data_IF_122298649461
#
_entry.id   IF_122298649461
#
_cell.length_a   1.000
_cell.length_b   1.000
_cell.length_c   1.000
_cell.angle_alpha   90.00
_cell.angle_beta   90.00
_cell.angle_gamma   90.00
#
_symmetry.space_group_name_H-M   'P 1'
#
loop_
_entity.id
_entity.type
_entity.pdbx_description
1 polymer ?
#
# COMPACT_ATOMS: atom_id res chain seq x y z
N UNK A 1 -25.53 -3.24 -8.98
CA UNK A 1 -25.51 -1.91 -8.44
C UNK A 1 -24.18 -1.41 -7.72
N UNK A 2 -23.46 -0.97 -8.82
CA UNK A 2 -22.24 -1.69 -8.73
C UNK A 2 -21.37 -0.16 -7.92
N UNK A 3 -21.93 1.13 -8.11
CA UNK A 3 -21.68 2.17 -7.58
C UNK A 3 -22.13 1.90 -5.70
N UNK A 4 -23.65 1.57 -5.91
CA UNK A 4 -23.77 1.11 -4.40
C UNK A 4 -23.29 0.16 -3.48
N UNK A 5 -22.83 -0.59 -4.07
CA UNK A 5 -21.65 -1.52 -3.40
C UNK A 5 -20.25 -0.77 -3.13
N UNK A 6 -19.33 -0.39 -4.10
CA UNK A 6 -18.15 0.68 -4.02
C UNK A 6 -18.78 1.98 -2.78
N UNK A 7 -19.44 2.62 -2.79
CA UNK A 7 -19.73 3.65 -1.96
C UNK A 7 -19.45 2.76 -0.64
N UNK A 8 -20.47 1.34 -0.33
CA UNK A 8 -20.69 0.90 1.25
C UNK A 8 -18.87 0.47 1.51
N UNK A 9 -18.53 -0.04 -0.02
CA UNK A 9 -16.69 -0.33 0.68
C UNK A 9 -16.39 0.57 0.78
N UNK A 10 -16.33 1.68 0.30
CA UNK A 10 -15.23 3.20 0.50
C UNK A 10 -15.85 3.51 1.81
N UNK A 11 -16.59 3.53 2.05
CA UNK A 11 -17.86 4.01 3.24
C UNK A 11 -16.84 3.57 4.91
N UNK A 12 -16.72 2.36 5.01
CA UNK A 12 -15.40 1.59 5.63
C UNK A 12 -13.98 0.86 5.44
N UNK A 13 -13.83 1.43 4.20
CA UNK A 13 -12.73 1.45 3.98
C UNK A 13 -12.03 2.15 2.97
N UNK A 14 -11.55 3.64 3.16
CA UNK A 14 -10.84 4.39 2.02
C UNK A 14 -9.91 3.79 0.98
N UNK A 15 -9.40 2.78 1.82
CA UNK A 15 -7.95 1.71 0.30
C UNK A 15 -8.94 0.54 -0.33
N UNK A 16 -10.44 1.14 -0.29
CA UNK A 16 -11.05 -0.28 -0.54
C UNK A 16 -10.37 -1.28 -2.07
N UNK A 17 -10.14 -0.52 -2.73
CA UNK A 17 -9.61 -0.84 -4.35
C UNK A 17 -8.08 -2.01 -4.01
N UNK A 18 -7.26 -0.91 -3.00
CA UNK A 18 -5.99 -1.63 -2.35
C UNK A 18 -6.25 -2.63 -2.02
N UNK A 19 -7.09 -3.32 -0.72
CA UNK A 19 -7.31 -4.31 -0.02
C UNK A 19 -8.22 -5.09 -1.19
N UNK A 20 -8.90 -4.86 -1.81
CA UNK A 20 -9.55 -5.88 -2.59
C UNK A 20 -8.70 -6.63 -3.07
N UNK A 21 -7.71 -6.02 -3.48
CA UNK A 21 -6.77 -7.07 -4.36
C UNK A 21 -5.96 -7.24 -3.78
N UNK A 22 -4.90 -6.97 -2.33
CA UNK A 22 -3.59 -7.26 -1.28
C UNK A 22 -4.21 -7.82 -0.63
N UNK A 23 -5.48 -8.20 0.09
CA UNK A 23 -5.51 -8.54 1.13
C UNK A 23 -5.48 -10.20 1.19
N UNK A 24 -5.04 -10.39 2.12
CA UNK A 24 -5.07 -12.18 2.78
C UNK A 24 -6.22 -12.52 2.87
N UNK A 25 -7.01 -12.58 1.90
CA UNK A 25 -8.49 -13.03 2.61
C UNK A 25 -8.45 -14.43 3.19
N UNK A 26 -7.68 -15.31 3.37
CA UNK A 26 -8.15 -16.28 3.52
C UNK A 26 -7.89 -16.88 4.79
N UNK A 27 -6.97 -15.73 5.60
CA UNK A 27 -6.91 -15.58 7.16
C UNK A 27 -7.32 -14.13 7.70
N UNK A 28 -8.89 -14.23 7.20
CA UNK A 28 -9.48 -12.69 7.05
C UNK A 28 -10.71 -13.08 6.97
N UNK A 29 -11.59 -12.52 5.83
CA UNK A 29 -13.30 -12.56 5.84
C UNK A 29 -13.85 -13.61 5.02
N UNK A 30 -12.73 -14.40 4.42
CA UNK A 30 -12.85 -15.46 3.40
C UNK A 30 -12.74 -16.33 4.13
N UNK A 31 -11.92 -16.92 5.73
CA UNK A 31 -11.26 -17.53 5.95
C UNK A 31 -12.73 -18.04 7.03
N UNK A 32 -13.53 -17.15 7.69
CA UNK A 32 -14.62 -17.45 8.57
C UNK A 32 -16.26 -17.32 7.42
N UNK A 33 -15.88 -17.81 6.01
CA UNK A 33 -16.85 -17.85 5.02
C UNK A 33 -17.87 -18.66 5.46
N UNK A 34 -19.02 -18.36 5.26
CA UNK A 34 -20.28 -19.76 6.25
C UNK A 34 -19.92 -21.16 4.80
N UNK A 35 -19.69 -20.14 3.70
CA UNK A 35 -19.48 -21.28 2.22
C UNK A 35 -18.64 -22.09 2.22
N UNK A 36 -17.74 -21.80 3.35
CA UNK A 36 -16.29 -22.64 3.24
C UNK A 36 -16.94 -24.03 3.42
N UNK A 37 -18.18 -24.48 4.47
CA UNK A 37 -18.41 -25.64 4.74
C UNK A 37 -19.34 -26.30 3.49
N UNK A 38 -19.33 -25.87 2.33
CA UNK A 38 -20.14 -26.00 1.12
C UNK A 38 -18.86 -26.61 0.17
N UNK A 39 -19.10 -27.83 -1.01
CA UNK A 39 -17.82 -28.44 -1.61
C UNK A 39 -17.89 -27.38 -2.53
N UNK A 40 -18.35 -26.00 -2.97
CA UNK A 40 -18.20 -24.86 -3.87
C UNK A 40 -17.13 -24.64 -3.34
N UNK A 41 -16.73 -24.05 -1.82
CA UNK A 41 -16.25 -23.19 -0.78
C UNK A 41 -16.85 -22.25 -1.03
N UNK A 42 -15.60 -21.00 -0.21
CA UNK A 42 -16.22 -19.84 -0.25
C UNK A 42 -16.26 -18.55 -0.82
N UNK A 43 -16.82 -17.37 -0.50
CA UNK A 43 -16.66 -16.77 -1.76
C UNK A 43 -15.46 -16.13 -1.98
N UNK A 44 -15.39 -15.72 -3.39
CA UNK A 44 -13.88 -14.44 -3.57
C UNK A 44 -14.73 -13.03 -3.23
N UNK A 45 -14.44 -12.74 -1.98
CA UNK A 45 -14.69 -11.54 -1.24
C UNK A 45 -13.78 -10.43 -1.94
N UNK A 46 -12.85 -11.05 -1.71
CA UNK A 46 -11.35 -9.96 -2.19
C UNK A 46 -11.65 -9.13 -3.67
N UNK A 47 -11.94 -10.39 -4.53
CA UNK A 47 -11.87 -10.42 -5.95
C UNK A 47 -13.63 -9.25 -6.36
N UNK A 48 -14.68 -9.77 -5.66
CA UNK A 48 -15.72 -9.13 -5.66
C UNK A 48 -15.61 -7.37 -5.44
N UNK A 49 -15.03 -7.06 -4.17
CA UNK A 49 -14.77 -5.83 -3.77
C UNK A 49 -13.83 -5.47 -4.83
N UNK A 50 -12.81 -5.27 -5.29
CA UNK A 50 -11.80 -5.58 -6.42
C UNK A 50 -13.11 -4.71 -7.68
N UNK A 51 -13.30 -5.58 -8.28
CA UNK A 51 -14.70 -5.66 -9.52
C UNK A 51 -15.47 -4.46 -9.57
N UNK A 52 -15.89 -4.45 -7.78
CA UNK A 52 -16.89 -3.07 -8.05
C UNK A 52 -16.25 -1.65 -7.74
N UNK A 53 -15.21 -1.88 -6.65
CA UNK A 53 -14.27 -0.35 -6.99
C UNK A 53 -13.32 -0.02 -8.27
N UNK A 54 -12.71 -1.01 -8.77
CA UNK A 54 -12.60 -0.72 -10.00
C UNK A 54 -13.43 -0.11 -11.32
N UNK A 55 -14.89 -0.57 -10.92
CA UNK A 55 -15.94 0.06 -12.21
C UNK A 55 -16.37 0.95 -11.42
N UNK A 56 -16.22 1.50 -10.15
CA UNK A 56 -16.23 2.83 -9.64
C UNK A 56 -15.26 4.11 -9.73
N UNK A 57 -13.95 3.60 -9.82
CA UNK A 57 -12.60 4.52 -10.50
C UNK A 57 -13.18 4.25 -12.09
N UNK A 58 -12.97 3.64 -12.99
CA UNK A 58 -13.47 3.82 -14.18
C UNK A 58 -14.79 4.82 -14.51
N UNK A 59 -15.96 5.10 -13.55
CA UNK A 59 -17.07 6.12 -13.13
C UNK A 59 -16.22 7.58 -13.48
N UNK A 60 -15.11 7.80 -12.96
CA UNK A 60 -14.49 8.80 -12.37
C UNK A 60 -15.24 9.78 -11.47
N UNK A 61 -16.02 9.43 -10.67
CA UNK A 61 -17.20 10.15 -10.03
C UNK A 61 -15.74 10.84 -8.33
N UNK A 62 -15.81 11.96 -7.73
CA UNK A 62 -15.38 13.08 -7.18
C UNK A 62 -15.89 12.28 -5.85
N UNK A 63 -15.39 12.03 -4.60
CA UNK A 63 -15.67 12.15 -3.51
C UNK A 63 -15.88 13.70 -3.10
N UNK A 64 -17.39 13.68 -2.41
CA UNK A 64 -17.38 14.77 -1.24
C UNK A 64 -17.80 14.64 0.00
N UNK A 65 -17.65 15.69 0.68
CA UNK A 65 -17.93 15.83 2.28
C UNK A 65 -19.78 16.06 1.95
N UNK A 66 -20.30 15.52 2.80
CA UNK A 66 -21.89 15.21 3.17
C UNK A 66 -22.21 17.09 3.38
N UNK A 67 -23.20 17.38 2.83
CA UNK A 67 -23.22 19.24 2.64
C UNK A 67 -23.75 19.45 4.23
N UNK A 68 -24.54 18.09 4.95
CA UNK A 68 -24.75 18.25 6.32
C UNK A 68 -23.60 18.47 7.33
N UNK A 69 -22.46 17.90 7.38
CA UNK A 69 -21.23 17.98 7.33
C UNK A 69 -20.74 19.44 7.42
N UNK A 70 -20.64 19.66 6.41
CA UNK A 70 -20.27 21.21 5.80
C UNK A 70 -21.13 22.63 6.74
N UNK A 71 -22.59 21.89 6.88
CA UNK A 71 -23.11 23.24 7.39
C UNK A 71 -22.77 22.88 9.33
N UNK A 72 -22.42 22.07 9.69
CA UNK A 72 -22.31 21.49 11.44
C UNK A 72 -20.75 21.97 11.08
N UNK A 73 -20.10 22.73 10.75
CA UNK A 73 -18.77 22.79 11.02
C UNK A 73 -18.44 24.01 12.09
N UNK A 74 -17.62 24.04 12.78
CA UNK A 74 -17.71 24.70 13.72
C UNK A 74 -15.85 25.05 13.91
N UNK A 75 -15.34 26.03 15.03
CA UNK A 75 -14.10 26.40 15.37
C UNK A 75 -13.12 25.45 15.47
N UNK A 76 -13.99 23.87 16.12
CA UNK A 76 -13.02 23.02 16.24
C UNK A 76 -12.30 22.00 15.25
N UNK A 77 -13.10 22.39 14.04
CA UNK A 77 -12.67 21.63 12.90
C UNK A 77 -11.98 22.59 12.22
N UNK A 78 -11.48 23.48 12.32
CA UNK A 78 -10.48 24.12 11.60
C UNK A 78 -9.09 23.98 11.91
N UNK A 79 -8.96 23.58 13.36
CA UNK A 79 -7.76 23.10 13.77
C UNK A 79 -6.86 22.41 13.05
N UNK A 80 -5.27 22.93 13.06
CA UNK A 80 -4.81 21.94 12.61
C UNK A 80 -4.10 20.34 12.54
N UNK A 81 -3.99 19.72 11.61
CA UNK A 81 -3.71 18.10 12.34
C UNK A 81 -2.71 17.69 11.35
N UNK A 82 -1.99 17.07 11.71
CA UNK A 82 -0.41 16.80 10.77
C UNK A 82 -0.97 15.04 11.05
N UNK A 83 -0.18 14.37 9.95
CA UNK A 83 -0.15 13.03 9.96
C UNK A 83 1.34 12.86 9.18
N UNK A 84 2.26 11.98 9.55
CA UNK A 84 3.51 11.69 9.09
C UNK A 84 3.38 10.11 8.42
N UNK A 85 4.18 9.96 7.53
CA UNK A 85 3.93 9.30 6.23
C UNK A 85 2.82 9.00 5.43
N UNK A 86 2.74 8.88 4.28
CA UNK A 86 1.19 8.76 3.51
C UNK A 86 1.13 7.12 3.01
N UNK A 87 1.66 6.81 4.03
CA UNK A 87 1.11 5.40 3.82
C UNK A 87 -0.13 5.02 4.04
N UNK A 88 -1.19 3.56 3.93
CA UNK A 88 -2.48 3.09 4.03
C UNK A 88 -2.34 3.79 5.66
N UNK A 89 -2.01 3.82 6.75
CA UNK A 89 -2.89 4.52 7.50
C UNK A 89 -3.16 5.98 7.82
N UNK A 90 -2.02 6.23 7.68
CA UNK A 90 -2.13 7.89 7.41
C UNK A 90 -3.35 8.53 6.25
N UNK A 91 -3.56 8.22 4.94
CA UNK A 91 -4.60 8.05 4.37
C UNK A 91 -5.84 8.37 4.96
N UNK A 92 -6.39 6.19 5.42
CA UNK A 92 -7.26 6.18 6.00
C UNK A 92 -7.80 7.23 7.43
N UNK A 93 -6.82 7.54 8.22
CA UNK A 93 -6.95 8.63 9.08
C UNK A 93 -7.54 10.00 8.96
N UNK A 94 -6.97 10.21 7.64
CA UNK A 94 -6.96 11.57 7.24
C UNK A 94 -8.09 11.42 6.65
N UNK A 95 -8.52 10.21 5.53
CA UNK A 95 -10.19 10.26 5.39
C UNK A 95 -10.99 10.71 6.12
N UNK A 96 -10.94 9.60 7.14
CA UNK A 96 -12.41 10.02 8.50
C UNK A 96 -12.03 11.26 9.07
N UNK A 97 -10.86 11.86 9.20
CA UNK A 97 -11.09 13.04 9.54
C UNK A 97 -11.54 14.30 8.96
N UNK A 98 -11.36 13.80 7.27
CA UNK A 98 -12.02 15.13 6.54
C UNK A 98 -13.64 14.81 6.06
N UNK A 99 -14.28 13.21 6.19
CA UNK A 99 -15.56 13.24 6.66
C UNK A 99 -16.25 13.42 7.74
N UNK A 100 -15.16 13.33 8.54
CA UNK A 100 -15.67 13.86 9.99
C UNK A 100 -15.93 16.07 9.91
N UNK A 101 -15.43 16.22 8.77
CA UNK A 101 -15.18 17.93 8.72
C UNK A 101 -14.20 18.34 8.94
N UNK A 102 -13.59 18.17 9.24
CA UNK A 102 -12.08 18.35 9.93
C UNK A 102 -11.34 19.00 8.75
N UNK A 103 -11.04 20.14 7.99
CA UNK A 103 -10.48 21.23 6.63
C UNK A 103 -9.15 21.78 6.87
N UNK A 104 -8.38 21.30 7.66
CA UNK A 104 -6.80 21.64 7.95
C UNK A 104 -6.03 20.62 8.36
N UNK A 105 -5.97 19.49 7.20
CA UNK A 105 -5.54 18.45 7.11
C UNK A 105 -4.19 18.24 6.29
N UNK A 106 -2.97 17.92 6.97
CA UNK A 106 -1.95 17.87 6.06
C UNK A 106 -0.98 16.49 6.57
N UNK A 107 -0.81 15.87 5.47
CA UNK A 107 0.32 14.53 5.62
C UNK A 107 1.48 15.05 5.15
N UNK A 108 2.67 14.73 5.90
CA UNK A 108 3.96 14.58 5.31
C UNK A 108 4.55 13.71 5.27
N UNK A 109 5.25 13.63 4.32
CA UNK A 109 5.52 12.58 3.56
C UNK A 109 7.46 12.86 3.02
N UNK A 110 7.82 11.39 3.81
CA UNK A 110 9.80 12.16 3.54
C UNK A 110 10.26 11.83 2.12
N UNK A 111 9.49 10.52 1.41
CA UNK A 111 9.78 10.57 0.15
C UNK A 111 9.62 11.53 -1.11
N UNK A 112 9.51 11.39 -2.34
CA UNK A 112 9.32 12.07 -3.57
C UNK A 112 7.65 11.46 -3.94
N UNK A 113 7.41 10.27 -3.65
CA UNK A 113 6.42 9.42 -3.76
C UNK A 113 5.50 9.01 -2.79
N UNK A 114 4.05 8.91 -3.22
CA UNK A 114 2.86 8.46 -2.06
C UNK A 114 2.33 7.10 -2.25
N UNK A 115 2.02 7.12 -0.78
CA UNK A 115 1.16 5.44 -0.77
C UNK A 115 1.99 4.69 0.06
N UNK A 116 3.42 4.46 0.51
CA UNK A 116 4.02 4.06 1.20
C UNK A 116 4.40 2.75 0.66
N UNK A 117 4.37 1.60 1.60
CA UNK A 117 4.65 0.29 0.96
C UNK A 117 3.71 -0.06 -0.03
N UNK A 118 2.89 0.67 0.25
CA UNK A 118 1.67 -0.01 -1.69
C UNK A 118 1.87 0.85 -3.01
N UNK A 119 3.30 1.62 -2.59
CA UNK A 119 3.98 2.26 -3.88
C UNK A 119 4.74 1.92 -4.15
N UNK A 120 6.02 1.33 -2.56
CA UNK A 120 7.24 1.34 -2.56
C UNK A 120 7.93 -0.02 -2.98
N UNK A 121 6.33 -0.95 -2.45
CA UNK A 121 7.25 -2.23 -2.21
C UNK A 121 6.35 -3.92 -2.46
N UNK A 122 4.88 -3.35 -2.98
CA UNK A 122 4.05 -4.40 -3.20
C UNK A 122 4.07 -4.46 -4.73
N UNK A 123 4.30 -5.16 -5.58
CA UNK A 123 4.62 -5.43 -6.69
C UNK A 123 3.83 -4.67 -7.54
N UNK A 124 4.15 -4.46 -8.77
CA UNK A 124 3.04 -4.12 -10.00
C UNK A 124 2.02 -5.02 -10.34
N UNK A 125 2.43 -6.32 -10.07
CA UNK A 125 1.59 -7.02 -11.29
C UNK A 125 0.72 -7.60 -9.39
N UNK A 126 0.61 -6.91 -8.35
CA UNK A 126 -0.28 -7.45 -7.43
C UNK A 126 -0.96 -6.53 -7.27
N UNK A 127 -0.53 -5.14 -7.40
CA UNK A 127 -1.05 -3.80 -6.98
C UNK A 127 -0.66 -2.71 -8.03
N UNK A 128 -1.46 -2.36 -8.49
CA UNK A 128 -1.15 -1.72 -10.04
C UNK A 128 -1.45 0.25 -9.06
N UNK A 129 0.28 0.74 -10.05
CA UNK A 129 0.46 2.21 -9.22
C UNK A 129 -0.79 3.01 -9.11
N UNK A 130 -1.75 2.86 -10.44
CA UNK A 130 -2.68 3.77 -10.64
C UNK A 130 -4.04 3.64 -9.72
N UNK A 131 -4.21 2.66 -8.93
CA UNK A 131 -5.44 2.01 -7.80
C UNK A 131 -4.49 2.58 -6.65
N UNK A 132 -3.23 2.98 -6.43
CA UNK A 132 -2.60 3.88 -4.89
C UNK A 132 -3.12 5.14 -5.53
N UNK A 133 -2.71 5.85 -6.39
CA UNK A 133 -3.17 7.19 -6.96
C UNK A 133 -4.55 7.45 -6.91
N UNK A 134 -5.27 6.58 -7.49
CA UNK A 134 -6.76 6.72 -7.14
C UNK A 134 -7.46 7.09 -5.94
N UNK A 135 -7.10 6.33 -5.01
CA UNK A 135 -7.48 6.44 -3.77
C UNK A 135 -6.72 7.60 -2.95
N UNK A 136 -5.41 7.87 -3.27
CA UNK A 136 -4.99 9.29 -3.02
C UNK A 136 -5.91 10.31 -3.55
N UNK A 137 -6.26 10.23 -4.85
CA UNK A 137 -7.19 11.65 -5.29
C UNK A 137 -8.59 11.53 -4.41
N UNK A 138 -9.06 10.58 -4.21
CA UNK A 138 -10.28 10.75 -3.18
C UNK A 138 -9.75 11.11 -2.06
N UNK A 139 -8.75 10.98 -1.38
CA UNK A 139 -8.58 11.27 -0.28
C UNK A 139 -8.30 12.80 -0.73
N UNK A 140 -7.61 13.47 -1.58
CA UNK A 140 -7.48 14.65 -2.01
C UNK A 140 -8.73 15.52 -2.14
N UNK A 141 -9.51 14.73 -2.66
CA UNK A 141 -10.95 15.41 -3.13
C UNK A 141 -11.95 16.11 -1.78
N UNK A 142 -11.32 15.70 -0.61
CA UNK A 142 -11.94 16.38 0.94
C UNK A 142 -10.93 17.10 0.66
N UNK A 143 -10.32 17.99 0.73
CA UNK A 143 -9.56 18.91 1.05
C UNK A 143 -7.94 18.66 1.57
N UNK A 144 -7.63 17.20 1.44
CA UNK A 144 -6.25 16.86 2.16
C UNK A 144 -5.88 17.42 1.67
N UNK A 145 -4.06 17.69 2.47
CA UNK A 145 -2.61 18.48 1.67
C UNK A 145 -1.74 17.15 1.86
N UNK A 146 -0.97 16.76 0.84
CA UNK A 146 0.05 16.09 1.56
C UNK A 146 1.26 17.09 0.67
N UNK A 147 2.25 17.02 1.65
CA UNK A 147 3.96 17.78 1.22
C UNK A 147 4.80 16.83 1.35
N UNK A 148 5.43 16.14 0.07
CA UNK A 148 6.52 15.14 0.25
C UNK A 148 8.09 15.88 0.62
N UNK A 149 9.13 15.17 0.50
CA UNK A 149 10.01 15.62 1.39
C UNK A 149 10.18 16.05 2.49
N UNK A 150 9.80 15.47 3.34
CA UNK A 150 9.33 15.98 5.05
C UNK A 150 9.11 14.98 5.67
N UNK A 151 10.50 14.74 6.88
CA UNK A 151 10.47 13.58 7.74
C UNK A 151 10.55 14.19 8.99
N UNK A 152 9.99 13.46 9.80
CA UNK A 152 9.82 13.06 11.26
C UNK A 152 11.44 12.96 11.18
N UNK A 153 11.70 13.79 11.88
CA UNK A 153 14.11 14.08 12.24
C UNK A 153 13.79 15.32 12.87
N UNK A 154 15.05 15.17 13.41
CA UNK A 154 15.27 16.18 14.49
C UNK A 154 15.54 17.47 13.89
N UNK A 155 15.96 17.25 12.55
CA UNK A 155 16.71 18.11 12.37
C UNK A 155 15.43 18.67 11.11
N UNK A 156 14.64 18.51 10.67
CA UNK A 156 13.41 18.72 10.13
C UNK A 156 12.08 19.40 10.71
N UNK A 157 11.12 18.23 10.97
CA UNK A 157 9.61 17.79 11.75
C UNK A 157 10.24 17.52 13.17
N UNK A 158 9.84 18.52 14.09
CA UNK A 158 9.63 17.34 15.21
C UNK A 158 8.50 18.12 15.92
N UNK A 159 8.01 16.98 17.22
CA UNK A 159 6.85 17.33 17.64
C UNK A 159 6.47 18.74 18.44
N UNK A 160 7.44 19.47 18.86
CA UNK A 160 7.70 20.63 19.35
C UNK A 160 7.62 21.62 18.25
N UNK A 161 8.32 21.56 17.14
CA UNK A 161 7.65 22.28 15.93
C UNK A 161 6.31 22.13 15.63
N UNK A 162 5.75 21.35 15.56
CA UNK A 162 4.95 20.74 15.14
C UNK A 162 3.28 21.66 16.54
N UNK A 163 3.71 21.53 17.19
CA UNK A 163 3.17 21.93 18.50
C UNK A 163 2.98 23.44 18.31
N UNK A 164 4.39 24.28 18.41
CA UNK A 164 4.70 25.24 18.37
C UNK A 164 4.09 26.58 17.11
N UNK A 165 4.09 25.84 16.01
CA UNK A 165 3.75 26.28 14.58
C UNK A 165 2.57 26.58 14.32
N UNK A 166 1.33 26.24 15.08
CA UNK A 166 0.01 25.81 14.52
C UNK A 166 -0.40 25.55 13.54
N UNK A 167 0.64 24.84 12.55
CA UNK A 167 1.07 23.92 11.46
C UNK A 167 1.52 24.73 10.00
N UNK A 168 2.65 24.90 10.07
CA UNK A 168 3.50 25.21 8.86
C UNK A 168 3.18 25.69 7.50
N UNK A 169 2.23 26.26 7.35
CA UNK A 169 2.27 27.11 5.77
C UNK A 169 3.10 27.14 5.13
N UNK A 170 3.66 26.01 4.11
CA UNK A 170 4.48 26.43 3.36
C UNK A 170 3.64 25.38 2.21
N UNK A 171 3.14 26.48 1.42
CA UNK A 171 3.15 26.09 0.13
C UNK A 171 4.08 25.81 -0.52
N UNK A 172 4.25 24.62 -1.10
CA UNK A 172 5.58 24.36 -1.53
C UNK A 172 4.48 23.42 -3.37
N UNK A 173 4.10 25.10 -3.90
CA UNK A 173 3.50 24.95 -5.62
C UNK A 173 5.18 24.31 -5.95
N UNK A 174 4.68 23.36 -7.51
CA UNK A 174 5.32 22.42 -8.23
C UNK A 174 6.86 22.10 -7.67
N UNK A 175 5.96 20.49 -7.87
CA UNK A 175 6.99 19.50 -7.84
C UNK A 175 7.07 19.00 -9.54
N UNK A 176 7.82 19.64 -10.03
CA UNK A 176 8.33 19.06 -12.00
C UNK A 176 9.25 17.80 -11.51
N UNK A 177 8.35 16.82 -11.30
CA UNK A 177 9.28 15.23 -10.97
C UNK A 177 9.65 15.17 -12.60
N UNK A 178 11.11 15.12 -12.97
CA UNK A 178 11.80 15.07 -13.32
C UNK A 178 11.68 13.39 -13.79
N UNK A 179 10.80 12.53 -14.53
CA UNK A 179 10.81 11.22 -14.38
C UNK A 179 12.03 10.51 -15.39
N UNK A 180 12.96 10.45 -14.23
CA UNK A 180 13.66 9.48 -14.80
C UNK A 180 13.43 8.34 -14.39
N UNK A 181 12.86 7.50 -15.55
CA UNK A 181 12.32 6.32 -15.46
C UNK A 181 13.19 5.51 -15.07
N UNK A 182 13.09 4.38 -13.59
CA UNK A 182 13.81 3.63 -13.08
C UNK A 182 14.66 2.67 -13.71
N UNK A 183 15.64 2.05 -14.32
CA UNK A 183 16.12 0.97 -14.74
C UNK A 183 15.87 0.16 -13.83
N UNK A 184 15.54 -1.03 -14.31
CA UNK A 184 15.24 -2.40 -14.16
C UNK A 184 15.97 -2.94 -13.22
N UNK A 185 16.62 -3.56 -12.29
CA UNK A 185 17.36 -4.67 -11.89
C UNK A 185 18.08 -5.17 -12.78
N UNK A 186 19.49 -5.51 -13.46
CA UNK A 186 19.91 -6.64 -13.46
C UNK A 186 19.71 -8.00 -12.96
N UNK A 187 19.38 -8.76 -12.35
CA UNK A 187 19.52 -9.93 -11.71
C UNK A 187 20.01 -11.39 -13.20
N UNK A 188 21.23 -12.06 -12.38
CA UNK A 188 21.60 -12.92 -13.74
C UNK A 188 21.82 -14.28 -12.77
N UNK A 189 21.25 -15.64 -12.77
CA UNK A 189 21.91 -16.59 -12.08
C UNK A 189 20.96 -16.78 -11.37
N UNK A 190 21.16 -17.08 -10.52
CA UNK A 190 20.36 -18.32 -9.41
C UNK A 190 19.98 -16.92 -8.17
N UNK A 191 19.18 -16.59 -7.32
CA UNK A 191 18.62 -15.63 -6.09
C UNK A 191 18.31 -16.15 -5.26
N UNK A 192 18.77 -15.73 -4.15
CA UNK A 192 18.21 -16.62 -2.87
C UNK A 192 17.76 -15.64 -2.05
N UNK A 193 16.43 -15.76 -1.51
CA UNK A 193 15.49 -14.98 -0.89
C UNK A 193 15.51 -15.61 0.49
N UNK A 194 15.89 -14.68 1.51
CA UNK A 194 15.94 -14.80 2.68
C UNK A 194 14.73 -14.69 3.80
N UNK A 195 13.96 -15.39 3.64
CA UNK A 195 12.68 -15.23 4.79
C UNK A 195 11.37 -16.09 4.20
N UNK A 196 10.14 -16.00 4.66
CA UNK A 196 9.13 -16.80 4.62
C UNK A 196 7.59 -16.05 5.01
N UNK A 197 8.25 -14.26 4.51
CA UNK A 197 6.64 -13.90 4.90
C UNK A 197 6.84 -13.05 3.48
N UNK A 198 5.36 -12.49 3.39
CA UNK A 198 5.19 -11.75 2.32
C UNK A 198 5.66 -11.26 1.35
N UNK A 199 6.81 -10.10 2.14
CA UNK A 199 8.13 -9.80 1.73
C UNK A 199 9.08 -10.36 0.64
N UNK A 200 9.34 -11.67 1.46
CA UNK A 200 9.78 -12.60 0.76
C UNK A 200 9.81 -13.22 -0.89
N UNK A 201 8.21 -13.26 -0.51
CA UNK A 201 7.90 -13.98 -1.79
C UNK A 201 7.38 -12.82 -2.80
N UNK A 202 6.98 -11.32 -2.35
CA UNK A 202 7.27 -10.14 -3.43
C UNK A 202 8.53 -10.36 -4.01
N UNK A 203 9.63 -10.45 -3.03
CA UNK A 203 11.14 -10.32 -3.45
C UNK A 203 11.71 -11.64 -4.42
N UNK A 204 10.90 -12.76 -4.15
CA UNK A 204 10.95 -13.84 -4.74
C UNK A 204 10.63 -13.77 -6.49
N UNK A 205 9.33 -13.26 -6.78
CA UNK A 205 8.45 -13.19 -7.62
C UNK A 205 9.01 -11.60 -8.54
N UNK A 206 9.51 -11.07 -8.20
CA UNK A 206 10.22 -9.76 -8.81
C UNK A 206 11.54 -10.18 -9.03
N UNK A 207 12.25 -11.01 -8.54
CA UNK A 207 13.73 -10.95 -8.91
C UNK A 207 13.72 -11.83 -10.56
N UNK A 208 12.24 -12.71 -11.16
CA UNK A 208 12.04 -13.05 -11.94
C UNK A 208 12.27 -12.11 -13.04
N UNK A 209 11.25 -11.10 -12.96
CA UNK A 209 11.17 -9.82 -13.93
C UNK A 209 12.55 -9.57 -13.63
N UNK A 210 13.55 -9.42 -13.28
CA UNK A 210 15.04 -8.76 -13.44
C UNK A 210 15.70 -9.45 -13.88
N UNK A 211 15.39 -10.55 -14.16
CA UNK A 211 16.17 -11.92 -15.14
C UNK A 211 17.06 -12.73 -14.75
N UNK A 212 16.30 -13.42 -12.66
CA UNK A 212 16.71 -14.28 -12.44
C UNK A 212 16.19 -15.49 -13.19
N UNK A 213 17.27 -16.61 -13.31
CA UNK A 213 16.92 -17.76 -13.67
C UNK A 213 16.88 -18.56 -12.85
N UNK A 214 16.75 -18.02 -11.58
CA UNK A 214 16.30 -19.74 -10.39
C UNK A 214 15.85 -19.01 -9.08
N UNK A 215 14.96 -18.93 -8.38
CA UNK A 215 15.18 -18.40 -6.82
C UNK A 215 15.15 -19.30 -6.00
N UNK A 216 14.73 -19.39 -4.85
CA UNK A 216 15.14 -20.14 -3.76
C UNK A 216 14.72 -19.43 -2.20
N UNK A 217 13.96 -19.99 -1.73
CA UNK A 217 13.29 -19.28 -0.08
C UNK A 217 13.52 -20.41 1.00
N UNK A 218 13.34 -20.34 2.48
CA UNK A 218 13.62 -20.91 3.25
C UNK A 218 11.68 -20.58 3.94
N UNK A 219 12.13 -21.77 4.77
CA UNK A 219 10.90 -22.30 5.37
C UNK A 219 10.16 -22.33 7.08
N UNK A 220 9.30 -21.98 7.82
CA UNK A 220 8.30 -21.36 8.68
C UNK A 220 7.44 -20.26 8.20
N UNK A 221 6.76 -20.35 6.92
CA UNK A 221 5.86 -19.65 6.16
C UNK A 221 5.01 -19.18 7.17
N UNK A 222 4.96 -17.74 6.86
CA UNK A 222 3.96 -16.64 7.53
C UNK A 222 2.95 -16.18 6.68
N UNK A 223 3.58 -16.19 5.33
CA UNK A 223 2.53 -16.01 4.14
C UNK A 223 1.68 -16.25 4.20
N UNK A 224 0.24 -15.95 3.42
CA UNK A 224 -0.66 -16.71 3.16
C UNK A 224 -0.50 -17.71 1.63
N UNK A 225 -1.72 -19.03 1.89
CA UNK A 225 -1.15 -19.72 1.11
C UNK A 225 -1.21 -18.99 -0.25
N UNK A 226 -1.96 -18.62 -0.58
CA UNK A 226 -2.45 -17.68 -2.15
C UNK A 226 -0.98 -16.74 -2.53
N UNK A 227 -0.34 -16.51 -1.36
CA UNK A 227 1.04 -15.67 -1.87
C UNK A 227 2.00 -16.84 -2.00
N UNK A 228 1.55 -17.97 -1.79
CA UNK A 228 2.66 -18.78 -1.70
C UNK A 228 2.88 -19.35 -2.92
N UNK A 229 1.34 -19.44 -3.36
CA UNK A 229 1.13 -20.48 -5.02
C UNK A 229 1.55 -19.75 -5.63
N UNK A 230 1.28 -18.37 -6.02
CA UNK A 230 2.07 -17.36 -6.89
C UNK A 230 3.24 -17.33 -7.41
N UNK A 231 4.41 -17.60 -6.19
CA UNK A 231 5.47 -18.24 -6.31
C UNK A 231 5.62 -19.30 -6.91
N UNK A 232 5.10 -20.59 -6.57
CA UNK A 232 5.28 -21.82 -6.54
C UNK A 232 4.75 -22.24 -8.20
N UNK A 233 3.60 -21.22 -8.17
CA UNK A 233 3.58 -21.51 -10.02
C UNK A 233 4.38 -20.99 -11.08
N UNK A 234 5.30 -19.76 -10.32
CA UNK A 234 6.43 -19.10 -11.05
C UNK A 234 7.79 -19.85 -10.87
N UNK A 235 7.44 -21.46 -10.48
CA UNK A 235 8.84 -22.05 -10.15
C UNK A 235 9.66 -21.81 -9.44
N UNK A 236 9.46 -21.13 -8.66
CA UNK A 236 10.34 -20.88 -7.24
C UNK A 236 10.33 -22.35 -6.27
N UNK A 237 11.97 -22.42 -6.01
CA UNK A 237 12.11 -24.01 -5.00
C UNK A 237 12.53 -23.67 -3.61
N UNK A 238 11.50 -24.39 -2.88
CA UNK A 238 12.04 -24.12 -1.50
C UNK A 238 12.62 -24.75 -0.75
N UNK A 239 13.39 -24.70 0.17
CA UNK A 239 14.21 -24.86 0.90
C UNK A 239 14.31 -25.45 2.44
N UNK A 240 13.24 -26.17 2.95
CA UNK A 240 12.50 -26.28 4.35
C UNK A 240 13.98 -26.06 5.39
N UNK A 241 13.47 -25.92 6.56
CA UNK A 241 14.69 -25.91 7.65
C UNK A 241 16.12 -25.61 7.36
N UNK A 242 16.46 -24.60 6.98
CA UNK A 242 18.36 -23.88 6.50
C UNK A 242 17.92 -22.64 7.67
N UNK A 243 19.33 -22.93 7.61
CA UNK A 243 19.94 -21.05 8.34
C UNK A 243 20.89 -21.20 7.87
N UNK A 244 20.78 -19.63 8.04
CA UNK A 244 22.48 -19.19 6.38
C UNK A 244 23.55 -19.25 7.92
N UNK A 245 24.70 -19.62 7.02
CA UNK A 245 25.37 -19.77 8.33
C UNK A 245 27.16 -18.52 8.29
N UNK A 246 27.38 -18.61 6.66
CA UNK A 246 28.19 -17.98 5.57
C UNK A 246 27.72 -17.75 4.66
N UNK A 247 28.07 -16.25 3.90
CA UNK A 247 28.09 -15.70 2.73
C UNK A 247 29.66 -15.94 2.01
N UNK A 248 29.73 -16.69 1.05
CA UNK A 248 30.79 -16.91 0.48
C UNK A 248 31.11 -16.13 -0.51
N UNK A 249 31.89 -15.53 -0.63
CA UNK A 249 32.39 -14.37 -1.69
C UNK A 249 33.84 -14.89 -2.81
N UNK A 250 33.70 -14.50 -3.95
CA UNK A 250 34.62 -14.44 -4.90
C UNK A 250 35.07 -13.67 -5.78
N UNK A 251 35.87 -13.00 -6.13
CA UNK A 251 35.93 -11.94 -7.35
C UNK A 251 35.44 -10.61 -7.07
N UNK A 252 34.83 -10.31 -6.18
CA UNK A 252 34.07 -9.39 -4.93
C UNK A 252 32.64 -9.74 -5.32
N UNK A 253 32.29 -10.94 -5.64
CA UNK A 253 30.99 -11.37 -5.85
C UNK A 253 30.36 -12.62 -5.36
N UNK A 254 29.13 -12.85 -4.78
CA UNK A 254 28.75 -13.60 -4.27
C UNK A 254 28.39 -14.79 -4.84
N UNK A 255 28.86 -16.08 -4.35
CA UNK A 255 29.32 -17.12 -5.08
C UNK A 255 28.45 -18.54 -4.20
N UNK A 256 27.90 -18.75 -3.35
CA UNK A 256 27.39 -19.71 -2.35
C UNK A 256 26.81 -18.74 -0.70
N UNK A 257 26.05 -19.52 -0.80
CA UNK A 257 25.41 -18.94 0.96
C UNK A 257 25.27 -20.09 1.77
#
# INVERSE_FOLDING_TARGET
NYYGAAKLIFSDNPLGLTCGMVCPTSDLCVGSCNLYATEEGPINIGGLQQFATEIFMKMNIRQIVSPEIIKNRNEAHKQPIALLGSGPASISCASFLARLGYTNLTIYEKEEYLGGLSSSEIPQYRLPYNVVDFEIQLAKDLGIKIVTGRQLHRNDLTLEKLKAAGMLNNSCSNCSCSSKTPKLPKLNGRVLVLGAGDTAFDCATSSLRCGAMKVTGFTAIRAVPEEMEAAREEKCEFMPFMSPRKVNMRDGRIVSV
#
